data_IF_018506331286
#
_entry.id   IF_018506331286
#
_cell.length_a   1.000
_cell.length_b   1.000
_cell.length_c   1.000
_cell.angle_alpha   90.00
_cell.angle_beta   90.00
_cell.angle_gamma   90.00
#
_symmetry.space_group_name_H-M   'P 1'
#
loop_
_entity.id
_entity.type
_entity.pdbx_description
1 polymer ?
#
# COMPACT_ATOMS: atom_id res chain seq x y z
N UNK A 1 5.23 -15.54 -8.77
CA UNK A 1 4.09 -16.15 -8.94
C UNK A 1 2.61 -15.33 -8.88
N UNK A 2 1.46 -15.53 -8.96
CA UNK A 2 0.21 -14.77 -8.64
C UNK A 2 0.45 -14.91 -6.77
N UNK A 3 -0.11 -13.74 -6.21
CA UNK A 3 -0.81 -13.48 -4.68
C UNK A 3 -1.72 -14.36 -4.46
N UNK A 4 -1.60 -15.77 -3.56
CA UNK A 4 -2.79 -16.81 -3.25
C UNK A 4 -3.82 -16.32 -2.26
N UNK A 5 -2.77 -15.70 -1.27
CA UNK A 5 -3.36 -15.16 0.40
C UNK A 5 -2.78 -13.78 0.55
N UNK A 6 -3.54 -13.10 1.34
CA UNK A 6 -3.44 -11.29 1.43
C UNK A 6 -3.71 -11.41 3.01
N UNK A 7 -3.25 -10.64 3.50
CA UNK A 7 -3.59 -10.68 5.41
C UNK A 7 -4.94 -9.85 5.51
N UNK A 8 -5.98 -10.34 6.74
CA UNK A 8 -6.90 -9.96 6.97
C UNK A 8 -7.30 -8.27 7.05
N UNK A 9 -8.31 -8.18 6.32
CA UNK A 9 -8.87 -6.39 5.67
C UNK A 9 -8.40 -5.89 4.77
N UNK A 10 -7.34 -6.81 3.85
CA UNK A 10 -6.56 -6.52 2.51
C UNK A 10 -7.33 -7.38 1.36
N UNK A 11 -7.44 -6.69 0.00
CA UNK A 11 -7.49 -6.96 -0.61
C UNK A 11 -6.83 -6.74 -1.94
N UNK A 12 -6.67 -7.95 -3.25
CA UNK A 12 -6.09 -7.46 -4.28
C UNK A 12 -7.13 -6.75 -4.99
N UNK A 13 -6.53 -5.51 -5.74
CA UNK A 13 -6.99 -4.58 -6.76
C UNK A 13 -6.69 -4.95 -8.31
N UNK A 14 -5.66 -5.22 -8.61
CA UNK A 14 -4.91 -5.11 -9.70
C UNK A 14 -3.99 -5.88 -9.52
N UNK A 15 -3.36 -7.44 -10.71
CA UNK A 15 -2.28 -7.88 -10.13
C UNK A 15 -1.81 -8.10 -11.65
N UNK A 16 -0.61 -7.16 -12.41
CA UNK A 16 -0.08 -7.57 -13.44
C UNK A 16 1.39 -8.41 -13.17
N UNK A 17 2.05 -8.40 -14.29
CA UNK A 17 3.53 -8.74 -14.13
C UNK A 17 4.42 -7.99 -13.97
N UNK A 18 4.27 -7.01 -13.56
CA UNK A 18 5.18 -5.84 -13.06
C UNK A 18 4.63 -4.96 -11.65
N UNK A 19 3.44 -5.06 -11.48
CA UNK A 19 2.52 -4.32 -10.47
C UNK A 19 1.56 -5.39 -9.49
N UNK A 20 1.32 -4.99 -8.83
CA UNK A 20 0.13 -5.51 -7.87
C UNK A 20 0.14 -4.05 -6.87
N UNK A 21 -1.52 -3.75 -7.00
CA UNK A 21 -2.09 -3.15 -5.76
C UNK A 21 -3.11 -3.74 -4.64
N UNK A 22 -3.08 -3.52 -3.38
CA UNK A 22 -3.77 -4.22 -2.66
C UNK A 22 -4.53 -3.11 -2.01
N UNK A 23 -5.20 -3.14 -1.34
CA UNK A 23 -6.23 -2.14 -1.22
C UNK A 23 -6.89 -2.56 0.63
N UNK A 24 -6.90 -1.77 1.73
CA UNK A 24 -7.31 -2.26 2.85
C UNK A 24 -8.54 -1.42 3.21
N UNK A 25 -9.64 -2.87 3.50
CA UNK A 25 -10.82 -1.81 3.66
C UNK A 25 -11.70 -1.54 2.61
N UNK A 26 -11.78 -2.11 1.88
CA UNK A 26 -12.60 -1.19 0.67
C UNK A 26 -13.80 -1.21 0.96
N UNK A 27 -14.38 -1.86 1.94
CA UNK A 27 -15.96 -1.75 2.36
C UNK A 27 -15.84 -0.84 3.60
N UNK A 28 -15.04 -0.55 3.76
CA UNK A 28 -15.02 0.92 4.79
C UNK A 28 -14.54 2.03 3.87
N UNK A 29 -13.52 1.99 3.29
CA UNK A 29 -13.06 3.24 2.95
C UNK A 29 -13.37 3.01 1.57
N UNK A 30 -15.20 3.37 0.98
CA UNK A 30 -15.59 3.35 0.03
C UNK A 30 -16.10 4.74 -0.71
N UNK A 31 -15.55 5.53 -0.35
CA UNK A 31 -15.69 6.87 -0.64
C UNK A 31 -17.05 7.69 -0.24
N UNK A 32 -18.02 6.57 0.29
CA UNK A 32 -19.31 7.27 0.91
C UNK A 32 -19.03 7.53 2.52
N UNK A 33 -18.56 6.58 3.36
CA UNK A 33 -18.24 7.16 4.67
C UNK A 33 -16.66 8.04 4.68
N UNK A 34 -15.97 8.36 3.78
CA UNK A 34 -14.62 8.96 3.73
C UNK A 34 -14.47 9.21 2.53
N UNK A 35 -13.76 10.41 2.42
CA UNK A 35 -13.36 11.03 0.89
C UNK A 35 -12.45 9.72 0.35
N UNK A 36 -13.02 9.44 -1.12
CA UNK A 36 -11.94 8.69 -1.85
C UNK A 36 -10.44 8.46 -1.86
N UNK A 37 -9.91 10.09 -1.37
CA UNK A 37 -8.62 9.43 -1.55
C UNK A 37 -8.05 8.22 -0.44
N UNK A 38 -9.25 8.23 0.90
CA UNK A 38 -8.56 7.89 2.04
C UNK A 38 -8.71 6.70 2.37
N UNK A 39 -8.27 6.01 0.58
CA UNK A 39 -7.87 4.71 0.55
C UNK A 39 -6.58 3.87 1.27
N UNK A 40 -6.34 3.02 1.74
CA UNK A 40 -5.07 2.27 2.17
C UNK A 40 -4.30 1.63 1.04
N UNK A 41 -3.49 2.18 0.48
CA UNK A 41 -3.32 0.86 -0.51
C UNK A 41 -1.61 0.74 -0.66
N UNK A 42 -1.33 -0.44 -0.74
CA UNK A 42 -0.09 -0.92 -1.69
C UNK A 42 0.54 -1.10 -2.63
N UNK A 43 1.20 -0.34 -3.08
CA UNK A 43 1.75 -0.61 -4.44
C UNK A 43 2.97 -1.39 -4.80
N UNK A 44 2.95 -2.40 -5.02
CA UNK A 44 4.44 -3.39 -5.74
C UNK A 44 4.52 -2.95 -7.56
N UNK A 45 5.63 -2.22 -7.63
CA UNK A 45 6.00 -2.13 -9.08
C UNK A 45 7.49 -2.17 -9.23
N UNK A 46 7.65 -2.96 -10.52
CA UNK A 46 9.54 -2.78 -10.94
C UNK A 46 9.45 -1.10 -11.45
N UNK A 47 10.63 -1.32 -11.01
CA UNK A 47 11.41 0.02 -11.18
C UNK A 47 10.62 1.43 -11.09
N UNK A 48 10.99 2.85 -11.16
CA UNK A 48 10.84 4.09 -11.00
C UNK A 48 9.39 4.30 -11.80
N UNK A 49 8.67 5.24 -11.21
CA UNK A 49 7.43 5.61 -11.62
C UNK A 49 7.65 6.79 -12.69
N UNK A 50 8.69 7.36 -12.89
CA UNK A 50 9.33 7.97 -13.90
C UNK A 50 9.73 7.31 -15.00
N UNK A 51 8.51 7.06 -16.11
CA UNK A 51 8.59 7.03 -17.63
C UNK A 51 9.38 7.83 -18.35
N UNK A 52 10.67 7.32 -18.92
CA UNK A 52 11.39 7.77 -19.41
C UNK A 52 10.97 7.60 -20.85
N UNK A 53 11.19 9.06 -21.70
CA UNK A 53 10.79 9.02 -22.97
C UNK A 53 11.28 7.96 -23.57
N UNK A 54 10.70 7.26 -24.54
CA UNK A 54 11.35 6.46 -25.32
C UNK A 54 11.43 4.71 -25.13
N UNK A 55 11.01 4.31 -23.44
CA UNK A 55 10.59 3.21 -23.23
C UNK A 55 9.19 2.98 -22.31
N UNK A 56 8.34 1.92 -22.67
CA UNK A 56 6.94 1.73 -21.94
C UNK A 56 6.97 1.40 -21.17
N UNK A 57 8.37 0.31 -21.01
CA UNK A 57 8.04 -0.70 -20.05
C UNK A 57 9.53 -0.70 -18.68
N UNK A 58 9.11 -0.67 -17.51
CA UNK A 58 10.63 -0.85 -17.00
C UNK A 58 11.67 -1.97 -17.28
N UNK A 59 13.30 -1.29 -16.79
CA UNK A 59 14.05 -2.51 -17.47
C UNK A 59 14.27 -3.56 -16.49
N UNK A 60 14.39 -4.66 -17.17
CA UNK A 60 14.58 -6.70 -16.63
C UNK A 60 15.36 -5.80 -14.99
N UNK A 61 16.23 -5.07 -14.92
CA UNK A 61 17.36 -5.18 -14.07
C UNK A 61 17.00 -4.22 -13.26
N UNK A 62 15.68 -3.21 -13.08
CA UNK A 62 15.03 -2.32 -12.28
C UNK A 62 14.52 -3.19 -11.22
N UNK A 63 14.97 -2.78 -10.03
CA UNK A 63 14.13 -2.94 -8.63
C UNK A 63 13.13 -3.06 -8.35
N UNK A 64 12.18 -3.81 -7.27
CA UNK A 64 10.80 -3.93 -7.15
C UNK A 64 10.58 -2.96 -6.28
N UNK A 65 9.80 -2.01 -6.27
CA UNK A 65 9.48 -1.38 -4.82
C UNK A 65 8.06 -1.41 -4.50
N UNK A 66 8.02 -1.70 -3.20
CA UNK A 66 6.84 -1.59 -2.30
C UNK A 66 6.65 -0.57 -1.78
N UNK A 67 5.09 -0.11 -1.51
CA UNK A 67 4.69 1.62 -1.61
C UNK A 67 3.97 1.24 -0.62
N UNK A 68 3.91 1.98 0.38
CA UNK A 68 1.99 2.15 1.65
C UNK A 68 2.07 3.41 0.84
N UNK A 69 0.60 3.55 1.06
CA UNK A 69 0.16 5.06 0.59
C UNK A 69 -0.57 4.78 1.50
N UNK A 70 -1.49 6.14 2.59
CA UNK A 70 -2.44 5.95 3.08
C UNK A 70 -3.80 6.83 2.25
N UNK A 71 -3.35 7.98 1.32
CA UNK A 71 -3.81 8.82 -0.05
C UNK A 71 -2.62 8.66 -0.76
N UNK A 72 -3.29 8.90 -2.23
CA UNK A 72 -2.48 9.18 -3.25
C UNK A 72 -1.20 10.26 -2.89
N UNK A 73 -1.17 11.19 -1.79
CA UNK A 73 -0.13 12.16 -1.65
C UNK A 73 0.37 12.10 -0.46
N UNK A 74 -0.30 11.21 0.47
CA UNK A 74 0.65 10.74 1.55
C UNK A 74 1.37 9.41 1.75
N UNK A 75 2.36 9.37 1.06
CA UNK A 75 3.38 8.64 1.09
C UNK A 75 3.65 8.04 2.50
N UNK A 76 3.75 6.31 2.55
CA UNK A 76 4.31 5.74 4.05
C UNK A 76 5.41 5.00 3.68
N UNK A 77 5.48 3.90 4.29
CA UNK A 77 6.91 2.73 4.48
C UNK A 77 7.35 2.38 2.96
N UNK A 78 7.99 2.94 2.48
CA UNK A 78 8.55 2.21 1.24
C UNK A 78 9.91 1.18 1.42
N UNK A 79 9.89 0.13 0.58
CA UNK A 79 10.90 -1.01 0.77
C UNK A 79 11.02 -0.99 -0.70
N UNK A 80 12.91 -1.18 -0.92
CA UNK A 80 12.99 -1.86 -2.23
C UNK A 80 13.53 -2.96 -2.65
N UNK A 81 13.41 -4.13 -3.55
CA UNK A 81 13.80 -5.38 -3.51
C UNK A 81 14.51 -5.71 -4.69
N UNK A 82 15.45 -6.76 -5.09
CA UNK A 82 15.83 -7.07 -6.10
C UNK A 82 15.33 -8.14 -6.86
N UNK A 83 14.01 -8.47 -6.73
CA UNK A 83 12.95 -9.56 -7.47
C UNK A 83 11.42 -9.31 -7.11
N UNK A 84 10.78 -10.24 -7.80
CA UNK A 84 9.36 -9.77 -7.90
C UNK A 84 9.01 -10.59 -6.36
N UNK A 85 9.33 -12.02 -6.18
CA UNK A 85 8.71 -12.62 -4.94
C UNK A 85 9.16 -11.91 -3.59
N UNK A 86 10.48 -11.99 -3.74
CA UNK A 86 10.68 -10.65 -2.42
C UNK A 86 10.40 -9.53 -2.31
N UNK A 87 9.70 -8.85 -3.16
CA UNK A 87 8.73 -8.01 -2.99
C UNK A 87 8.09 -8.29 -2.54
N UNK A 88 6.97 -9.28 -3.32
CA UNK A 88 5.61 -9.89 -3.09
C UNK A 88 5.68 -10.03 -1.27
N UNK A 89 6.63 -10.90 -0.78
CA UNK A 89 6.30 -11.38 0.72
C UNK A 89 6.41 -10.07 1.32
N UNK A 90 7.86 -8.90 0.70
CA UNK A 90 7.75 -7.76 2.11
C UNK A 90 6.50 -6.98 1.72
N UNK A 91 5.49 -6.93 0.58
CA UNK A 91 4.56 -6.39 0.79
C UNK A 91 3.50 -6.84 2.08
N UNK A 92 3.30 -8.71 1.30
CA UNK A 92 2.39 -9.11 2.58
C UNK A 92 3.22 -9.54 4.01
N UNK A 93 3.97 -8.78 4.20
CA UNK A 93 4.85 -8.65 5.66
C UNK A 93 4.11 -6.74 5.79
N UNK A 94 4.47 -6.35 4.96
CA UNK A 94 4.15 -4.58 5.60
C UNK A 94 2.20 -4.68 5.38
N UNK A 95 1.60 -5.67 5.02
CA UNK A 95 0.15 -5.56 5.15
C UNK A 95 0.41 -6.29 6.52
N UNK A 96 0.62 -6.76 6.89
CA UNK A 96 0.59 -7.74 8.18
C UNK A 96 0.91 -6.09 8.86
N UNK A 97 1.78 -5.86 8.95
CA UNK A 97 2.59 -4.65 9.84
C UNK A 97 1.38 -3.72 10.24
N UNK A 98 0.65 -2.94 9.31
CA UNK A 98 -0.30 -2.46 9.20
C UNK A 98 -1.26 -2.66 9.37
N UNK A 99 -2.18 -3.84 9.46
CA UNK A 99 -2.91 -4.71 10.77
C UNK A 99 -3.07 -4.60 11.52
N UNK A 100 -1.81 -5.20 12.39
CA UNK A 100 -1.63 -4.98 13.89
C UNK A 100 -1.04 -3.67 14.21
N UNK A 101 -1.14 -2.81 13.92
CA UNK A 101 -0.75 -1.66 14.04
C UNK A 101 0.51 -1.05 14.33
N UNK A 102 1.68 -1.76 13.79
CA UNK A 102 2.99 -1.37 13.81
C UNK A 102 3.14 -0.47 13.28
N UNK A 103 2.50 0.39 12.03
CA UNK A 103 3.22 1.41 11.62
C UNK A 103 2.50 3.00 12.12
N UNK A 104 3.21 3.51 12.27
CA UNK A 104 3.12 4.76 12.69
C UNK A 104 2.68 6.01 11.95
N UNK A 105 1.31 5.43 10.91
CA UNK A 105 0.92 6.31 9.98
C UNK A 105 0.15 8.15 10.29
N UNK A 106 -0.31 7.47 11.83
CA UNK A 106 -0.38 9.70 12.12
C UNK A 106 0.71 10.18 11.86
N UNK A 107 2.02 9.74 12.04
CA UNK A 107 3.29 10.65 11.91
C UNK A 107 3.23 11.23 10.15
N UNK A 108 2.92 10.78 9.53
CA UNK A 108 2.54 10.98 7.97
C UNK A 108 1.72 12.17 8.00
N UNK A 109 1.06 12.94 8.50
CA UNK A 109 -0.01 13.64 8.56
C UNK A 109 0.82 14.85 9.35
N UNK A 110 0.66 16.28 8.94
CA UNK A 110 0.67 17.69 8.94
C UNK A 110 -0.22 18.16 9.46
N UNK A 111 -1.53 18.44 8.50
CA UNK A 111 -2.85 18.08 9.35
C UNK A 111 -3.76 17.24 9.38
N UNK A 112 -4.15 16.66 10.90
CA UNK A 112 -4.47 15.34 11.12
C UNK A 112 -5.65 15.72 10.23
N UNK A 113 -6.40 14.65 9.76
CA UNK A 113 -7.59 14.14 9.43
C UNK A 113 -8.73 13.32 10.63
N UNK A 114 -8.47 13.77 11.66
CA UNK A 114 -9.27 12.73 12.71
C UNK A 114 -9.77 12.05 13.19
N UNK A 115 -11.28 12.37 12.24
CA UNK A 115 -12.43 11.13 11.79
C UNK A 115 -11.36 10.00 10.78
N UNK A 116 -10.74 10.06 10.30
CA UNK A 116 -10.14 8.97 9.33
C UNK A 116 -8.56 8.25 10.08
N UNK A 117 -8.37 9.08 10.64
CA UNK A 117 -7.12 8.47 11.45
C UNK A 117 -7.77 7.54 13.09
N UNK A 118 -8.69 7.85 13.31
CA UNK A 118 -9.61 7.37 14.25
C UNK A 118 -10.45 6.01 13.65
N UNK A 119 -10.38 6.08 12.71
CA UNK A 119 -10.97 4.91 12.08
C UNK A 119 -10.35 3.87 12.07
N UNK A 120 -8.81 4.31 11.59
CA UNK A 120 -7.48 3.04 11.04
C UNK A 120 -7.49 2.69 12.53
N UNK A 121 -7.58 3.68 13.83
CA UNK A 121 -6.92 3.05 14.83
C UNK A 121 -7.90 2.07 15.26
N UNK A 122 -9.20 1.78 14.95
CA UNK A 122 -10.03 1.17 15.87
C UNK A 122 -9.62 -0.10 14.85
N UNK A 123 -9.50 0.17 13.83
CA UNK A 123 -9.15 -1.12 12.48
C UNK A 123 -8.09 -1.99 12.58
N UNK A 124 -6.90 -1.18 13.18
CA UNK A 124 -5.46 -1.64 13.30
C UNK A 124 -5.40 -2.06 15.15
N UNK A 125 -6.42 -1.63 15.78
CA UNK A 125 -6.15 -2.33 17.26
C UNK A 125 -5.20 -1.61 17.99
N UNK A 126 -5.02 -0.13 17.62
CA UNK A 126 -4.48 0.80 17.85
C UNK A 126 -5.10 1.91 19.04
N UNK A 127 -6.24 1.89 18.96
CA UNK A 127 -7.00 2.39 20.08
C UNK A 127 -6.50 2.17 21.64
N UNK A 128 -5.72 2.74 22.60
CA UNK A 128 -5.26 3.03 23.53
C UNK A 128 -6.77 3.36 24.67
#
# INVERSE_FOLDING_TARGET
MPIDSVPDGWSVWSEEPTTLVLVYRPDVFDSEAFPAPCLPTLYVTRGRRQRRPGRPEPDPDDPWRVTLFLEPEIEGETREYDDRDAALDGALELARAFTAGEIDYRTLYQQPRAAYLDRLDTLTGRET
#
